data_IF_706580907157
#
_entry.id   IF_706580907157
#
_cell.length_a   1.000
_cell.length_b   1.000
_cell.length_c   1.000
_cell.angle_alpha   90.00
_cell.angle_beta   90.00
_cell.angle_gamma   90.00
#
_symmetry.space_group_name_H-M   'P 1'
#
loop_
_entity.id
_entity.type
_entity.pdbx_description
1 polymer ?
#
# COMPACT_ATOMS: atom_id res chain seq x y z
N UNK A 1 3.62 35.33 37.99
CA UNK A 1 4.58 35.02 36.66
C UNK A 1 4.15 33.99 36.20
N UNK A 2 3.44 34.33 35.20
CA UNK A 2 3.03 33.22 34.53
C UNK A 2 3.54 33.45 33.12
N UNK A 3 4.44 32.50 32.86
CA UNK A 3 5.34 32.58 31.61
C UNK A 3 3.95 31.77 30.45
N UNK A 4 3.14 32.15 29.84
CA UNK A 4 2.27 31.83 28.35
C UNK A 4 3.33 31.02 27.16
N UNK A 5 2.91 29.63 27.25
CA UNK A 5 3.62 28.68 26.14
C UNK A 5 3.39 29.48 25.21
N UNK A 6 3.66 30.24 24.11
CA UNK A 6 3.18 30.04 22.71
C UNK A 6 4.29 29.45 21.79
N UNK A 7 3.62 28.01 21.61
CA UNK A 7 3.76 27.18 20.61
C UNK A 7 3.88 27.91 19.26
N UNK A 8 4.56 28.28 18.87
CA UNK A 8 4.46 28.85 17.32
C UNK A 8 4.38 27.64 16.28
N UNK A 9 3.25 27.01 15.82
CA UNK A 9 3.24 25.85 14.99
C UNK A 9 3.75 26.90 13.65
N UNK A 10 5.06 26.81 12.89
CA UNK A 10 4.86 26.80 11.68
C UNK A 10 4.07 25.51 10.56
N UNK A 11 2.78 26.30 10.50
CA UNK A 11 2.25 25.15 9.43
C UNK A 11 2.86 25.54 7.88
N UNK A 12 3.98 24.93 7.77
CA UNK A 12 4.63 24.98 6.41
C UNK A 12 3.37 24.41 5.07
N UNK A 13 2.64 25.43 5.42
CA UNK A 13 0.97 24.92 4.35
C UNK A 13 1.84 24.55 2.52
N UNK A 14 2.65 23.81 1.97
CA UNK A 14 2.90 23.22 1.24
C UNK A 14 0.88 23.28 -0.03
N UNK A 15 0.78 24.19 -0.61
CA UNK A 15 -0.69 23.69 -1.20
C UNK A 15 -0.33 22.87 -2.21
N UNK A 16 -0.22 21.62 -2.20
CA UNK A 16 -0.58 21.11 -3.59
C UNK A 16 -1.89 21.02 -4.08
N UNK A 17 -2.19 22.00 -4.85
CA UNK A 17 -3.76 22.19 -5.55
C UNK A 17 -3.76 20.51 -6.74
N UNK A 18 -4.50 19.99 -5.64
CA UNK A 18 -5.17 18.84 -6.86
C UNK A 18 -6.19 18.52 -5.99
N UNK A 19 -7.28 19.08 -7.04
CA UNK A 19 -8.82 19.14 -7.26
C UNK A 19 -9.31 17.35 -6.99
N UNK A 20 -8.77 17.18 -5.98
CA UNK A 20 -9.12 15.36 -5.77
C UNK A 20 -10.39 15.46 -4.64
N UNK A 21 -10.85 15.33 -4.57
CA UNK A 21 -11.94 15.22 -2.74
C UNK A 21 -11.06 14.32 -2.04
N UNK A 22 -11.13 15.09 -0.92
CA UNK A 22 -10.48 14.25 0.40
C UNK A 22 -10.62 12.89 0.30
N UNK A 23 -9.68 11.92 0.53
CA UNK A 23 -10.57 10.46 1.09
C UNK A 23 -10.52 10.65 2.42
N UNK A 24 -11.77 10.00 2.32
CA UNK A 24 -12.55 10.28 3.83
C UNK A 24 -12.67 8.81 4.63
N UNK A 25 -12.57 8.97 6.19
CA UNK A 25 -12.82 8.34 6.71
C UNK A 25 -14.10 6.85 5.84
N UNK A 26 -15.16 7.55 5.36
CA UNK A 26 -16.18 6.88 4.97
C UNK A 26 -15.51 5.65 3.55
N UNK A 27 -14.50 6.56 3.09
CA UNK A 27 -13.98 6.04 1.51
C UNK A 27 -12.74 4.65 2.96
N UNK A 28 -12.48 4.81 3.85
CA UNK A 28 -11.63 3.89 4.46
C UNK A 28 -12.41 2.94 4.96
N UNK A 29 -13.71 3.09 5.54
CA UNK A 29 -14.53 2.05 5.80
C UNK A 29 -15.23 1.05 4.41
N UNK A 30 -15.65 1.43 3.09
CA UNK A 30 -15.75 1.03 2.22
C UNK A 30 -14.93 0.30 1.06
N UNK A 31 -13.81 0.66 1.85
CA UNK A 31 -12.54 -0.64 0.95
C UNK A 31 -12.09 -1.71 1.79
N UNK A 32 -12.45 -1.62 3.35
CA UNK A 32 -12.62 -2.71 4.22
C UNK A 32 -13.58 -3.68 3.98
N UNK A 33 -14.95 -3.20 3.84
CA UNK A 33 -15.93 -3.25 3.66
C UNK A 33 -15.62 -4.62 2.27
N UNK A 34 -15.48 -3.82 1.33
CA UNK A 34 -15.00 -4.26 -0.04
C UNK A 34 -14.19 -5.48 -0.22
N UNK A 35 -13.21 -5.70 0.54
CA UNK A 35 -12.58 -6.38 1.01
C UNK A 35 -12.89 -7.87 1.83
N UNK A 36 -13.66 -7.38 2.47
CA UNK A 36 -14.09 -8.31 3.28
C UNK A 36 -15.35 -9.32 2.40
N UNK A 37 -15.99 -8.54 1.88
CA UNK A 37 -17.28 -9.17 1.10
C UNK A 37 -16.10 -9.72 -0.49
N UNK A 38 -15.09 -9.61 -0.44
CA UNK A 38 -14.49 -10.01 -1.92
C UNK A 38 -13.71 -11.61 -1.23
N UNK A 39 -13.28 -11.50 -0.25
CA UNK A 39 -12.40 -12.53 0.03
C UNK A 39 -13.19 -13.50 1.40
N UNK A 40 -14.06 -13.44 1.38
CA UNK A 40 -15.39 -14.05 2.27
C UNK A 40 -15.65 -15.57 1.79
N UNK A 41 -15.14 -16.07 3.20
CA UNK A 41 -15.06 -17.91 2.75
C UNK A 41 -13.83 -18.46 2.51
N UNK A 42 -12.50 -17.44 1.99
CA UNK A 42 -11.28 -17.55 0.87
C UNK A 42 -10.16 -18.09 2.31
N UNK A 43 -9.92 -19.01 1.91
CA UNK A 43 -8.49 -19.40 2.69
C UNK A 43 -7.17 -19.61 1.83
N UNK A 44 -6.29 -19.21 2.63
CA UNK A 44 -4.74 -18.66 2.28
C UNK A 44 -4.40 -20.52 2.35
N UNK A 45 -2.95 -20.19 1.82
CA UNK A 45 -1.99 -21.27 1.87
C UNK A 45 -1.91 -22.30 3.15
N UNK A 46 -2.37 -21.14 3.84
CA UNK A 46 -1.39 -21.89 5.30
C UNK A 46 -3.21 -21.68 6.42
N UNK A 47 -4.17 -21.50 5.54
CA UNK A 47 -5.73 -22.32 6.19
C UNK A 47 -6.27 -20.97 6.74
N UNK A 48 -5.41 -20.05 7.05
CA UNK A 48 -6.13 -18.77 7.64
C UNK A 48 -7.03 -18.26 6.81
N UNK A 49 -7.86 -17.36 7.21
CA UNK A 49 -8.92 -16.25 6.14
C UNK A 49 -8.33 -15.75 5.46
N UNK A 50 -8.27 -15.51 3.89
CA UNK A 50 -7.22 -14.85 3.54
C UNK A 50 -7.56 -12.85 3.58
N UNK A 51 -8.54 -12.11 4.04
CA UNK A 51 -9.27 -11.26 4.80
C UNK A 51 -7.89 -10.29 5.66
N UNK A 52 -7.55 -11.66 6.46
CA UNK A 52 -6.64 -11.03 7.94
C UNK A 52 -5.22 -10.17 6.93
N UNK A 53 -4.63 -10.88 5.70
CA UNK A 53 -3.30 -10.14 5.59
C UNK A 53 -3.61 -8.94 4.61
N UNK A 54 -4.96 -8.43 4.14
CA UNK A 54 -5.37 -7.18 3.48
C UNK A 54 -5.13 -5.92 4.96
N UNK A 55 -6.04 -6.76 5.84
CA UNK A 55 -6.10 -6.22 7.38
C UNK A 55 -5.03 -5.71 7.58
N UNK A 56 -3.92 -6.84 7.67
CA UNK A 56 -2.51 -6.26 8.54
C UNK A 56 -2.60 -5.08 7.50
N UNK A 57 -1.83 -5.50 6.78
CA UNK A 57 -1.09 -4.75 5.54
C UNK A 57 -1.63 -3.32 6.03
N UNK A 58 -2.95 -3.44 5.13
CA UNK A 58 -3.70 -1.88 5.58
C UNK A 58 -3.63 -1.07 6.91
N UNK A 59 -3.47 -1.90 8.32
CA UNK A 59 -2.78 -1.10 9.35
C UNK A 59 -1.59 -0.82 9.43
N UNK A 60 -0.58 -1.34 8.07
CA UNK A 60 0.63 -0.37 8.33
C UNK A 60 0.76 0.47 7.79
N UNK A 61 -0.19 0.77 6.41
CA UNK A 61 -0.25 2.40 6.09
C UNK A 61 -0.39 3.35 6.77
N UNK A 62 -0.22 4.45 6.06
CA UNK A 62 0.25 5.71 6.88
C UNK A 62 -0.64 6.94 6.37
N UNK A 63 -0.99 6.79 5.16
CA UNK A 63 -1.78 7.84 4.97
C UNK A 63 -2.86 7.21 4.24
N UNK A 64 -4.24 7.62 4.13
CA UNK A 64 -5.19 7.09 4.17
C UNK A 64 -5.59 6.40 2.73
N UNK A 65 -5.04 6.72 1.65
CA UNK A 65 -4.57 6.62 0.49
C UNK A 65 -3.89 5.37 0.52
N UNK A 66 -2.73 5.02 1.09
CA UNK A 66 -2.24 3.80 1.33
C UNK A 66 -3.10 2.58 2.20
N UNK A 67 -3.26 3.14 3.02
CA UNK A 67 -4.32 1.96 3.89
C UNK A 67 -5.57 1.61 2.76
N UNK A 68 -6.19 2.62 2.46
CA UNK A 68 -7.30 1.91 1.26
C UNK A 68 -6.28 0.98 0.36
N UNK A 69 -5.96 1.13 -0.26
CA UNK A 69 -4.74 0.38 -1.25
C UNK A 69 -4.61 -1.15 -0.64
N UNK A 70 -3.75 -0.77 0.30
CA UNK A 70 -3.62 -2.19 1.42
C UNK A 70 -4.55 -2.82 1.24
N UNK A 71 -5.78 -2.43 2.19
CA UNK A 71 -7.11 -2.98 2.15
C UNK A 71 -7.59 -4.16 0.71
N UNK A 72 -7.14 -3.46 -0.38
CA UNK A 72 -7.70 -3.77 -1.81
C UNK A 72 -6.89 -4.14 -2.87
N UNK A 73 -5.34 -4.20 -2.30
CA UNK A 73 -4.38 -4.88 -3.12
C UNK A 73 -4.57 -6.11 -3.63
N UNK A 74 -5.31 -7.28 -3.40
CA UNK A 74 -5.26 -8.45 -3.81
C UNK A 74 -6.86 -8.61 -4.22
N UNK A 75 -7.58 -7.71 -4.27
CA UNK A 75 -9.36 -7.68 -4.48
C UNK A 75 -9.27 -8.03 -5.64
N UNK A 76 -9.00 -7.42 -6.86
CA UNK A 76 -8.42 -7.52 -8.53
C UNK A 76 -7.93 -8.86 -8.66
N UNK A 77 -7.18 -9.08 -8.11
CA UNK A 77 -6.14 -10.14 -8.10
C UNK A 77 -6.46 -12.01 -7.94
N UNK A 78 -7.21 -11.81 -7.08
CA UNK A 78 -7.56 -12.99 -6.15
C UNK A 78 -8.95 -12.98 -6.27
N UNK A 79 -9.67 -12.27 -6.80
CA UNK A 79 -11.54 -12.44 -7.38
C UNK A 79 -12.12 -12.22 -7.98
N UNK A 80 -13.17 -12.51 -8.61
CA UNK A 80 -13.99 -11.85 -9.54
C UNK A 80 -13.79 -10.25 -9.79
N UNK A 81 -13.57 -9.61 -8.85
CA UNK A 81 -13.77 -8.24 -8.33
C UNK A 81 -12.99 -7.47 -9.99
N UNK A 82 -13.66 -6.27 -10.24
CA UNK A 82 -12.50 -5.54 -11.86
C UNK A 82 -12.66 -4.39 -11.02
N UNK A 83 -11.67 -3.27 -11.72
CA UNK A 83 -11.84 -2.10 -11.61
C UNK A 83 -13.22 -1.28 -11.23
N UNK A 84 -13.69 -1.27 -12.62
CA UNK A 84 -15.11 -0.82 -12.97
C UNK A 84 -16.07 -1.08 -11.54
N UNK A 85 -16.08 -2.33 -10.85
CA UNK A 85 -16.82 -2.41 -9.57
C UNK A 85 -16.09 -1.70 -8.69
N UNK A 86 -15.28 -1.26 -8.75
CA UNK A 86 -14.35 -0.50 -7.57
C UNK A 86 -14.52 1.36 -8.31
N UNK A 87 -14.90 1.57 -9.31
CA UNK A 87 -15.47 2.67 -9.39
C UNK A 87 -16.65 2.84 -9.72
N UNK A 88 -17.74 1.79 -9.70
CA UNK A 88 -19.34 1.78 -9.55
C UNK A 88 -19.79 1.93 -7.40
N UNK A 89 -18.17 1.27 -6.80
CA UNK A 89 -18.33 1.55 -5.41
C UNK A 89 -17.84 3.17 -5.28
N UNK A 90 -17.78 3.90 -6.25
CA UNK A 90 -17.34 5.12 -5.82
C UNK A 90 -16.10 5.26 -4.68
N UNK A 91 -14.79 4.11 -5.28
CA UNK A 91 -13.42 4.29 -4.64
C UNK A 91 -12.74 5.21 -5.58
N UNK A 92 -12.12 6.37 -4.95
CA UNK A 92 -11.44 7.66 -5.55
C UNK A 92 -10.86 6.93 -7.06
N UNK A 93 -10.61 7.82 -7.96
CA UNK A 93 -9.70 6.74 -9.38
C UNK A 93 -8.05 7.27 -8.77
N UNK A 94 -7.76 7.95 -7.58
CA UNK A 94 -6.21 8.12 -7.22
C UNK A 94 -5.83 6.39 -6.03
N UNK A 95 -6.68 5.81 -5.91
CA UNK A 95 -6.72 4.83 -5.01
C UNK A 95 -6.96 3.71 -6.45
N UNK A 96 -7.50 3.37 -7.52
CA UNK A 96 -7.61 2.39 -8.51
C UNK A 96 -6.32 2.89 -9.66
N UNK A 97 -5.98 3.96 -9.92
CA UNK A 97 -4.64 4.41 -10.32
C UNK A 97 -3.84 3.54 -9.42
N UNK A 98 -3.08 3.22 -8.08
CA UNK A 98 -2.65 2.90 -7.24
C UNK A 98 -2.86 1.26 -7.19
N UNK A 99 -3.92 1.14 -7.50
CA UNK A 99 -4.05 -0.71 -7.36
C UNK A 99 -3.63 -0.94 -9.31
N UNK A 100 -4.09 -0.18 -9.94
CA UNK A 100 -3.80 -1.23 -11.48
C UNK A 100 -2.32 -1.38 -11.24
N UNK A 101 -1.16 0.04 -11.01
CA UNK A 101 0.23 -0.34 -10.56
C UNK A 101 0.41 -1.60 -10.17
N UNK A 102 -0.12 -1.74 -8.86
CA UNK A 102 0.05 -2.63 -8.06
C UNK A 102 -0.39 -4.06 -8.21
N UNK A 103 -1.46 -4.13 -9.62
CA UNK A 103 -1.82 -5.55 -9.41
C UNK A 103 -0.93 -6.46 -10.76
N UNK A 104 -0.30 -7.63 -10.44
CA UNK A 104 0.76 -8.02 -10.70
C UNK A 104 -0.05 -8.95 -11.81
N UNK A 105 0.57 -8.38 -13.17
CA UNK A 105 0.19 -9.38 -14.88
C UNK A 105 1.26 -10.77 -14.55
N UNK A 106 0.72 -11.18 -14.02
CA UNK A 106 1.71 -12.81 -13.91
C UNK A 106 2.78 -13.57 -15.12
N UNK A 107 2.01 -12.89 -16.19
CA UNK A 107 2.95 -13.00 -17.67
C UNK A 107 4.24 -12.47 -17.61
N UNK A 108 4.02 -11.62 -16.67
CA UNK A 108 5.55 -10.33 -16.62
C UNK A 108 6.61 -10.95 -15.54
N UNK A 109 7.75 -10.87 -15.49
CA UNK A 109 8.73 -10.92 -14.30
C UNK A 109 8.85 -10.20 -13.41
N UNK A 110 8.35 -10.88 -12.22
CA UNK A 110 8.18 -10.31 -10.82
C UNK A 110 8.89 -8.91 -10.75
N UNK A 111 10.31 -9.16 -11.18
CA UNK A 111 11.08 -8.00 -10.64
C UNK A 111 11.02 -6.82 -11.49
N UNK A 112 10.50 -7.28 -13.10
CA UNK A 112 10.22 -5.93 -13.78
C UNK A 112 9.14 -5.39 -13.50
N UNK A 113 8.26 -6.28 -12.87
CA UNK A 113 6.50 -5.87 -12.21
C UNK A 113 7.18 -4.66 -10.91
N UNK A 114 7.83 -5.31 -10.21
CA UNK A 114 8.55 -4.32 -9.05
C UNK A 114 8.93 -3.11 -9.26
N UNK A 115 10.01 -3.04 -10.76
CA UNK A 115 10.11 -2.27 -11.09
C UNK A 115 9.73 -0.94 -11.97
N UNK A 116 8.52 -1.96 -12.55
CA UNK A 116 7.51 -0.62 -13.18
C UNK A 116 6.87 -0.22 -11.65
N UNK A 117 6.33 -0.47 -10.66
CA UNK A 117 5.97 -0.25 -9.75
C UNK A 117 6.89 1.08 -9.18
N UNK A 118 8.43 1.04 -9.13
CA UNK A 118 9.25 2.01 -8.88
C UNK A 118 9.15 2.59 -9.80
N UNK A 119 9.43 2.89 -10.91
CA UNK A 119 9.30 3.71 -11.80
C UNK A 119 8.33 4.35 -12.40
N UNK A 120 7.19 4.38 -12.01
CA UNK A 120 5.92 4.92 -11.63
C UNK A 120 6.15 6.43 -11.13
N UNK A 121 6.75 6.29 -10.14
CA UNK A 121 6.49 6.95 -8.96
C UNK A 121 5.65 7.45 -8.00
N UNK A 122 4.72 6.17 -8.09
CA UNK A 122 3.82 6.35 -7.83
C UNK A 122 3.74 6.45 -6.23
N UNK A 123 4.21 7.04 -5.10
CA UNK A 123 4.46 6.92 -3.59
C UNK A 123 3.62 6.49 -3.17
N UNK A 124 2.10 6.25 -3.48
CA UNK A 124 1.07 5.18 -2.35
C UNK A 124 1.68 3.30 -2.93
N UNK A 125 1.99 3.33 -4.23
CA UNK A 125 1.98 2.19 -4.63
C UNK A 125 3.13 1.41 -4.45
N UNK A 126 4.52 1.85 -4.34
CA UNK A 126 5.99 1.78 -3.45
C UNK A 126 5.58 1.63 -2.16
N UNK A 127 4.44 2.59 -1.50
CA UNK A 127 4.77 2.25 0.09
C UNK A 127 3.48 0.65 0.57
N UNK A 128 2.83 0.79 -0.36
CA UNK A 128 1.98 -0.73 -0.41
C UNK A 128 2.54 -1.70 -0.61
N UNK A 129 3.45 -1.78 -1.99
CA UNK A 129 4.27 -2.89 -2.02
C UNK A 129 5.65 -3.25 -0.84
N UNK A 130 5.66 -1.89 0.14
CA UNK A 130 6.68 -2.40 1.07
C UNK A 130 5.84 -2.81 2.19
N UNK A 131 4.86 -2.50 2.53
CA UNK A 131 4.14 -3.43 3.76
C UNK A 131 3.77 -4.61 3.18
N UNK A 132 3.18 -4.74 2.06
CA UNK A 132 2.90 -6.20 1.76
C UNK A 132 3.98 -7.40 1.96
N UNK A 133 5.11 -6.84 0.93
CA UNK A 133 6.65 -7.47 1.13
C UNK A 133 6.79 -7.58 2.89
N UNK A 134 6.62 -6.70 3.42
CA UNK A 134 7.14 -6.98 5.24
C UNK A 134 6.73 -8.14 5.85
N UNK A 135 5.28 -7.71 5.52
CA UNK A 135 4.16 -8.72 6.09
C UNK A 135 4.64 -10.31 5.25
N UNK A 136 4.74 -10.59 4.13
CA UNK A 136 4.84 -11.63 3.44
C UNK A 136 6.65 -12.24 3.87
N UNK A 137 7.10 -11.08 3.97
CA UNK A 137 8.50 -11.82 4.85
C UNK A 137 8.57 -12.49 6.07
N UNK A 138 7.72 -11.54 6.93
CA UNK A 138 7.43 -11.97 8.03
C UNK A 138 6.59 -13.42 8.39
N UNK A 139 6.01 -13.65 7.91
CA UNK A 139 5.08 -14.80 7.27
C UNK A 139 5.87 -15.59 6.81
N UNK A 140 6.51 -15.35 5.69
CA UNK A 140 7.20 -16.52 5.26
C UNK A 140 8.83 -17.18 6.41
N UNK A 141 8.90 -16.38 6.93
CA UNK A 141 9.56 -17.14 8.49
C UNK A 141 9.14 -17.69 9.21
N UNK A 142 7.77 -17.15 9.64
CA UNK A 142 7.01 -18.02 10.75
C UNK A 142 6.61 -19.52 10.06
N UNK A 143 6.15 -19.50 8.67
CA UNK A 143 6.06 -20.82 7.80
C UNK A 143 6.89 -21.82 7.19
N UNK A 144 8.30 -20.83 7.31
CA UNK A 144 9.64 -21.64 6.63
C UNK A 144 9.47 -21.73 4.96
N UNK A 145 9.03 -20.41 4.46
CA UNK A 145 9.12 -20.11 3.05
C UNK A 145 10.03 -19.67 2.57
N UNK A 146 11.25 -20.47 2.65
CA UNK A 146 12.67 -19.60 2.40
C UNK A 146 12.85 -19.22 0.95
N UNK A 147 12.36 -20.20 0.01
CA UNK A 147 12.08 -19.30 -1.48
C UNK A 147 11.73 -18.27 -1.70
N UNK A 148 10.24 -17.89 -1.15
CA UNK A 148 9.70 -16.78 -0.98
C UNK A 148 10.27 -15.90 -0.37
N UNK A 149 10.85 -15.88 1.06
CA UNK A 149 11.41 -14.69 2.16
C UNK A 149 12.73 -14.42 0.89
N UNK A 150 13.32 -15.11 0.65
CA UNK A 150 14.39 -14.62 -0.29
C UNK A 150 13.46 -13.80 -1.91
N UNK A 151 12.82 -13.86 -2.16
CA UNK A 151 12.54 -13.55 -3.18
C UNK A 151 11.68 -12.17 -2.88
N UNK A 152 11.37 -12.38 -1.58
CA UNK A 152 10.93 -10.64 -1.48
C UNK A 152 11.84 -9.79 -0.44
N UNK A 153 12.22 -10.43 0.25
CA UNK A 153 13.45 -9.71 0.50
C UNK A 153 14.40 -8.94 -0.16
N UNK A 154 14.36 -9.58 -2.02
CA UNK A 154 15.17 -8.86 -3.09
C UNK A 154 14.48 -7.84 -3.19
N UNK A 155 13.67 -7.72 -3.33
CA UNK A 155 12.22 -7.26 -3.68
C UNK A 155 12.09 -5.61 -2.67
N UNK A 156 11.89 -6.07 -1.42
CA UNK A 156 12.28 -5.01 -0.20
C UNK A 156 13.36 -4.09 -0.40
N UNK A 157 14.59 -4.90 -0.82
CA UNK A 157 15.73 -4.22 -1.26
C UNK A 157 15.70 -3.35 -2.28
N UNK A 158 15.20 -3.41 -3.91
CA UNK A 158 14.68 -2.32 -4.76
C UNK A 158 13.78 -1.38 -4.55
N UNK A 159 12.87 -1.18 -3.38
CA UNK A 159 11.92 -0.22 -2.83
C UNK A 159 12.51 0.34 -2.10
N UNK A 160 14.00 0.07 -1.44
CA UNK A 160 14.32 0.34 0.03
C UNK A 160 15.59 1.39 -0.72
N UNK A 161 16.07 1.29 -1.68
CA UNK A 161 17.06 1.67 -2.20
C UNK A 161 16.92 2.93 -2.83
N UNK A 162 15.50 2.84 -3.30
CA UNK A 162 14.43 3.74 -4.44
C UNK A 162 14.28 5.24 -3.34
N UNK A 163 13.58 4.87 -1.70
CA UNK A 163 13.42 5.45 -1.19
C UNK A 163 13.93 6.06 -0.42
N UNK A 164 15.42 5.52 -0.63
CA UNK A 164 16.44 5.77 0.36
C UNK A 164 17.10 6.96 -0.96
N UNK A 165 17.48 7.09 -2.34
CA UNK A 165 17.96 7.80 -2.59
C UNK A 165 16.96 8.90 -2.99
N UNK A 166 15.75 8.77 -2.76
CA UNK A 166 14.86 10.10 -3.02
C UNK A 166 15.15 10.96 -1.85
N UNK A 167 15.37 10.11 -0.33
CA UNK A 167 15.26 10.96 0.61
C UNK A 167 16.11 11.86 0.43
N UNK A 168 18.07 11.23 0.47
CA UNK A 168 19.01 12.37 0.26
C UNK A 168 18.32 13.20 -1.38
N UNK A 169 18.19 13.20 -2.53
CA UNK A 169 18.03 14.01 -3.28
C UNK A 169 17.50 15.30 -3.06
N UNK A 170 16.33 14.91 -2.02
CA UNK A 170 15.51 16.29 -1.63
C UNK A 170 16.08 17.16 -0.03
N UNK A 171 17.46 16.42 0.05
CA UNK A 171 18.18 17.04 1.06
C UNK A 171 17.95 16.59 2.45
N UNK A 172 17.11 15.86 3.21
CA UNK A 172 17.17 15.45 4.50
C UNK A 172 18.39 15.05 5.06
N UNK A 173 19.02 15.30 6.23
CA UNK A 173 20.44 15.58 6.73
C UNK A 173 19.94 13.86 7.40
N UNK A 174 20.56 12.72 7.41
CA UNK A 174 20.51 11.66 8.54
C UNK A 174 20.92 11.84 10.22
N UNK A 175 19.71 12.05 11.12
CA UNK A 175 19.89 12.16 12.51
C UNK A 175 20.36 10.92 12.99
#
# INVERSE_FOLDING_TARGET
MKIGNQFISLEITCKRSTNVDPITQDTIEKCIKIAMEAHEGQRDRDGNAVILHPLLVGSMGVTDAEKCVDFLHNVVEDTDRTFDDLRNKKIPEEIIEALQLYTHDVSKDYFEYVQQIIDSGNMTAIHVKQNDLRHNIARGKAFGYIDLVEKHEKALQMIEDFLQKIKYSRGCPII
#
